data_IF_889917259687
#
_entry.id   IF_889917259687
#
_cell.length_a   1.000
_cell.length_b   1.000
_cell.length_c   1.000
_cell.angle_alpha   90.00
_cell.angle_beta   90.00
_cell.angle_gamma   90.00
#
_symmetry.space_group_name_H-M   'P 1'
#
loop_
_entity.id
_entity.type
_entity.pdbx_description
1 polymer ?
#
# COMPACT_ATOMS: atom_id res chain seq x y z
N UNK A 1 -7.66 -15.73 -10.43
CA UNK A 1 -6.82 -14.15 -10.10
C UNK A 1 -7.72 -13.35 -11.63
N UNK A 2 -8.26 -12.45 -11.32
CA UNK A 2 -8.43 -11.29 -12.13
C UNK A 2 -7.40 -10.34 -11.92
N UNK A 3 -6.83 -10.46 -13.59
CA UNK A 3 -6.05 -9.59 -13.29
C UNK A 3 -6.12 -8.81 -14.34
N UNK A 4 -5.29 -7.47 -14.45
CA UNK A 4 -4.82 -6.38 -15.55
C UNK A 4 -3.64 -6.40 -15.55
N UNK A 5 -2.80 -7.10 -16.60
CA UNK A 5 -1.94 -7.05 -16.59
C UNK A 5 -1.79 -6.02 -18.38
N UNK A 6 -1.10 -5.19 -17.92
CA UNK A 6 -1.17 -3.95 -18.95
C UNK A 6 0.25 -3.79 -18.92
N UNK A 7 1.33 -4.53 -19.45
CA UNK A 7 2.69 -4.00 -19.99
C UNK A 7 3.95 -4.06 -18.78
N UNK A 8 3.65 -3.11 -18.35
CA UNK A 8 4.35 -2.64 -16.70
C UNK A 8 3.83 -2.65 -15.56
N UNK A 9 2.33 -3.44 -15.29
CA UNK A 9 1.15 -2.88 -14.08
C UNK A 9 1.07 -4.62 -13.89
N UNK A 10 0.66 -4.69 -12.88
CA UNK A 10 0.46 -5.99 -12.35
C UNK A 10 -1.05 -5.73 -11.00
N UNK A 11 -2.41 -5.67 -11.61
CA UNK A 11 -3.35 -5.20 -10.71
C UNK A 11 -4.19 -6.40 -10.52
N UNK A 12 -4.48 -7.33 -9.21
CA UNK A 12 -5.25 -8.75 -9.25
C UNK A 12 -5.73 -8.01 -7.68
N UNK A 13 -7.06 -9.05 -7.59
CA UNK A 13 -7.64 -9.52 -6.67
C UNK A 13 -7.29 -10.94 -6.64
N UNK A 14 -7.17 -11.85 -5.76
CA UNK A 14 -7.37 -12.91 -5.61
C UNK A 14 -7.33 -13.56 -4.17
N UNK A 15 -8.49 -14.75 -4.43
CA UNK A 15 -8.68 -15.72 -2.45
C UNK A 15 -7.73 -15.92 -2.59
N UNK A 16 -6.41 -16.41 -3.22
CA UNK A 16 -5.36 -17.22 -2.82
C UNK A 16 -4.37 -16.61 -2.28
N UNK A 17 -3.63 -17.25 -1.49
CA UNK A 17 -2.22 -16.59 -1.37
C UNK A 17 -1.43 -15.70 -2.48
N UNK A 18 -0.63 -14.70 -1.92
CA UNK A 18 -0.12 -13.34 -2.84
C UNK A 18 1.27 -14.23 -3.14
N UNK A 19 1.32 -13.72 -4.65
CA UNK A 19 2.79 -14.69 -4.84
C UNK A 19 3.95 -13.24 -4.90
N UNK A 20 4.60 -13.15 -3.75
CA UNK A 20 5.01 -12.52 -3.37
C UNK A 20 6.31 -11.88 -4.24
N UNK A 21 7.04 -13.69 -4.02
CA UNK A 21 8.41 -14.08 -4.90
C UNK A 21 8.16 -13.94 -6.47
N UNK A 22 6.85 -14.42 -7.17
CA UNK A 22 6.91 -13.89 -8.58
C UNK A 22 6.87 -12.57 -8.64
N UNK A 23 5.71 -11.82 -8.09
CA UNK A 23 5.66 -9.99 -8.39
C UNK A 23 7.38 -9.64 -8.39
N UNK A 24 8.19 -10.18 -7.05
CA UNK A 24 9.29 -9.43 -7.19
C UNK A 24 10.11 -9.75 -8.27
N UNK A 25 10.27 -11.11 -8.75
CA UNK A 25 11.29 -11.29 -9.75
C UNK A 25 11.01 -10.58 -11.14
N UNK A 26 9.33 -10.57 -11.28
CA UNK A 26 8.62 -9.88 -12.56
C UNK A 26 9.14 -8.45 -12.34
N UNK A 27 9.10 -7.47 -11.36
CA UNK A 27 9.54 -6.33 -11.15
C UNK A 27 10.98 -6.23 -11.48
N UNK A 28 11.91 -6.75 -11.60
CA UNK A 28 13.27 -6.80 -11.90
C UNK A 28 13.11 -6.29 -13.41
N UNK A 29 13.98 -5.13 -13.44
CA UNK A 29 14.22 -4.42 -14.61
C UNK A 29 15.92 -4.22 -14.66
N UNK A 30 16.25 -4.43 -16.01
CA UNK A 30 17.75 -3.84 -16.30
C UNK A 30 18.25 -2.55 -16.01
N UNK A 31 17.08 -1.66 -16.28
CA UNK A 31 16.68 -0.35 -15.93
C UNK A 31 16.57 0.18 -14.07
N UNK A 32 16.39 -0.60 -13.91
CA UNK A 32 15.97 -0.33 -12.16
C UNK A 32 16.85 -0.77 -11.83
N UNK A 33 17.30 0.23 -10.58
CA UNK A 33 18.21 -0.30 -9.44
C UNK A 33 17.91 -0.12 -8.18
N UNK A 34 16.46 -0.30 -8.61
CA UNK A 34 15.85 -0.40 -6.78
C UNK A 34 14.31 -1.34 -7.25
N UNK A 35 14.16 -2.24 -6.19
CA UNK A 35 12.96 -2.95 -5.83
C UNK A 35 12.21 -2.76 -4.55
N UNK A 36 10.93 -2.00 -4.64
CA UNK A 36 10.74 -2.09 -3.32
C UNK A 36 9.42 -2.89 -2.86
N UNK A 37 9.57 -3.88 -2.42
CA UNK A 37 7.92 -4.74 -1.45
C UNK A 37 7.43 -3.90 -0.76
N UNK A 38 6.47 -3.76 -0.16
CA UNK A 38 6.12 -3.91 0.76
C UNK A 38 4.57 -4.88 0.65
N UNK A 39 4.64 -5.64 1.90
CA UNK A 39 3.68 -6.49 2.11
C UNK A 39 2.67 -6.26 3.37
N UNK A 40 1.53 -6.37 3.47
CA UNK A 40 0.32 -5.52 4.55
C UNK A 40 -0.32 -6.99 5.37
N UNK A 41 0.29 -7.62 6.16
CA UNK A 41 -0.06 -8.72 6.67
C UNK A 41 -0.81 -8.75 8.27
N UNK A 42 -1.34 -9.84 8.29
CA UNK A 42 -2.32 -10.33 9.83
C UNK A 42 -1.73 -10.30 10.79
N UNK A 43 -1.85 -8.92 11.62
CA UNK A 43 -1.36 -9.16 12.91
C UNK A 43 -2.28 -9.57 14.05
N UNK A 44 -1.86 -9.79 15.31
CA UNK A 44 -2.55 -10.07 16.39
C UNK A 44 -3.55 -9.44 17.49
N UNK A 45 -3.61 -7.98 16.69
CA UNK A 45 -3.42 -6.82 17.34
C UNK A 45 -4.60 -5.88 16.37
N UNK A 46 -5.24 -4.70 16.91
CA UNK A 46 -6.19 -4.06 16.32
C UNK A 46 -6.27 -2.76 17.41
N UNK A 47 -6.46 -1.47 16.44
CA UNK A 47 -6.22 -0.12 17.51
C UNK A 47 -7.95 -0.69 18.58
N UNK A 48 -7.31 -0.53 19.76
CA UNK A 48 -8.38 -0.73 20.83
C UNK A 48 -8.63 -2.18 21.09
N UNK A 49 -8.00 -3.00 20.38
CA UNK A 49 -8.74 -4.81 20.32
C UNK A 49 -7.07 -5.35 20.20
N UNK A 50 -6.99 -6.55 21.50
CA UNK A 50 -5.66 -7.29 21.63
C UNK A 50 -7.01 -9.04 20.99
N UNK A 51 -5.88 -9.71 20.99
CA UNK A 51 -6.19 -10.76 20.84
C UNK A 51 -6.46 -11.22 19.40
N UNK A 52 -6.69 -10.62 18.37
CA UNK A 52 -6.87 -10.40 17.05
C UNK A 52 -6.30 -12.21 16.71
N UNK A 53 -7.65 -12.71 16.03
CA UNK A 53 -7.37 -14.37 15.73
C UNK A 53 -6.95 -14.55 13.92
N UNK A 54 -7.81 -13.52 13.17
CA UNK A 54 -8.10 -13.74 11.81
C UNK A 54 -8.40 -12.32 11.63
N UNK A 55 -8.46 -11.95 9.87
CA UNK A 55 -9.15 -10.64 9.29
C UNK A 55 -9.60 -11.81 7.91
N UNK A 56 -11.20 -10.85 7.58
CA UNK A 56 -12.16 -10.88 6.93
C UNK A 56 -11.82 -9.57 5.59
N UNK A 57 -11.36 -10.04 4.30
CA UNK A 57 -11.81 -9.18 3.60
C UNK A 57 -12.72 -9.17 2.70
N UNK A 58 -13.36 -8.39 2.54
CA UNK A 58 -14.50 -7.89 1.23
C UNK A 58 -14.56 -7.02 0.35
N UNK A 59 -15.00 -7.37 -0.80
CA UNK A 59 -14.70 -6.14 -1.89
C UNK A 59 -15.43 -6.26 -2.86
N UNK A 60 -16.09 -5.01 -3.54
CA UNK A 60 -16.45 -4.76 -4.79
C UNK A 60 -15.82 -4.98 -5.51
N UNK A 61 -15.67 -6.06 -6.23
CA UNK A 61 -14.26 -6.68 -6.93
C UNK A 61 -14.13 -6.04 -8.47
N UNK A 62 -15.13 -5.42 -9.14
CA UNK A 62 -14.56 -4.50 -10.14
C UNK A 62 -14.64 -3.24 -10.06
N UNK A 63 -15.33 -2.33 -8.78
CA UNK A 63 -14.62 -1.15 -8.31
C UNK A 63 -13.24 -1.25 -8.08
N UNK A 64 -13.00 -2.47 -7.08
CA UNK A 64 -11.55 -2.43 -6.43
C UNK A 64 -10.31 -2.34 -8.14
N UNK A 65 -11.20 -3.16 -8.68
CA UNK A 65 -9.91 -3.68 -10.03
C UNK A 65 -9.38 -1.84 -10.56
N UNK A 66 -10.37 -1.25 -11.13
CA UNK A 66 -10.65 -0.45 -11.31
C UNK A 66 -9.70 0.53 -10.70
N UNK A 67 -9.85 0.78 -9.58
CA UNK A 67 -9.81 1.54 -8.13
C UNK A 67 -7.65 1.40 -8.61
N UNK A 68 -7.58 0.03 -8.97
CA UNK A 68 -5.92 -0.08 -8.99
C UNK A 68 -5.61 0.40 -9.87
N UNK A 69 -6.02 0.86 -11.31
CA UNK A 69 -5.75 1.20 -12.54
C UNK A 69 -5.79 2.67 -12.38
N UNK A 70 -6.30 3.33 -11.91
CA UNK A 70 -6.29 4.92 -11.21
C UNK A 70 -5.21 5.36 -10.54
N UNK A 71 -5.04 4.19 -9.45
CA UNK A 71 -3.93 4.48 -8.64
C UNK A 71 -2.65 4.58 -9.44
N UNK A 72 -2.12 3.10 -10.16
CA UNK A 72 -0.70 3.11 -10.93
C UNK A 72 -1.24 4.11 -12.06
N UNK A 73 -2.50 5.01 -12.89
CA UNK A 73 -2.26 5.76 -13.41
C UNK A 73 -2.36 7.23 -12.73
N UNK A 74 -1.70 7.12 -11.77
CA UNK A 74 -1.63 8.36 -10.48
C UNK A 74 -0.37 7.84 -10.49
N UNK A 75 -0.05 7.33 -9.99
CA UNK A 75 1.36 7.12 -9.77
C UNK A 75 2.44 7.17 -10.79
N UNK A 76 2.26 6.93 -12.05
CA UNK A 76 2.75 7.20 -13.40
C UNK A 76 2.93 8.66 -13.42
N UNK A 77 2.27 9.33 -13.28
CA UNK A 77 2.33 10.81 -13.55
C UNK A 77 2.50 11.50 -12.49
N UNK A 78 3.33 10.89 -11.49
CA UNK A 78 4.27 11.86 -10.64
C UNK A 78 5.85 11.46 -10.09
N UNK A 79 5.58 9.48 -10.81
CA UNK A 79 6.89 9.30 -10.97
C UNK A 79 6.97 8.58 -12.29
N UNK A 80 6.97 9.42 -13.16
CA UNK A 80 7.69 8.95 -14.55
C UNK A 80 8.59 7.98 -14.98
N UNK A 81 9.52 8.23 -14.14
CA UNK A 81 11.00 6.59 -13.85
C UNK A 81 10.51 5.45 -13.80
N UNK A 82 9.24 5.45 -12.53
CA UNK A 82 8.64 3.82 -12.03
C UNK A 82 8.86 3.35 -13.67
N UNK A 83 9.45 1.73 -12.80
CA UNK A 83 9.70 0.80 -13.75
C UNK A 83 7.97 -0.35 -14.09
N UNK A 84 8.19 -0.92 -13.17
CA UNK A 84 7.12 -2.17 -12.86
C UNK A 84 6.37 -1.81 -11.79
N UNK A 85 4.64 -2.03 -11.37
CA UNK A 85 3.95 -1.88 -10.51
C UNK A 85 3.36 -2.97 -10.31
N UNK A 86 3.31 -3.77 -9.30
CA UNK A 86 2.14 -5.15 -8.84
C UNK A 86 1.59 -3.84 -7.67
N UNK A 87 0.11 -4.24 -7.95
CA UNK A 87 -0.68 -4.10 -6.65
C UNK A 87 -1.86 -5.11 -6.55
N UNK A 88 -1.96 -6.20 -5.63
CA UNK A 88 -2.27 -7.05 -5.36
C UNK A 88 -3.05 -7.06 -4.25
N UNK A 89 -3.99 -7.52 -4.00
CA UNK A 89 -4.89 -7.67 -2.75
C UNK A 89 -5.51 -9.36 -2.83
N UNK A 90 -5.47 -9.81 -1.29
CA UNK A 90 -6.16 -11.18 -1.17
C UNK A 90 -7.54 -10.53 -0.37
N UNK A 91 -8.74 -11.27 -0.73
CA UNK A 91 -9.72 -11.75 -0.46
C UNK A 91 -10.04 -12.66 0.33
N UNK A 92 -11.05 -12.93 1.53
CA UNK A 92 -11.28 -14.08 2.16
C UNK A 92 -10.78 -13.80 3.69
N UNK A 93 -10.74 -15.09 4.19
CA UNK A 93 -10.25 -14.67 5.27
C UNK A 93 -8.97 -15.74 5.77
N UNK A 94 -8.11 -14.54 6.08
CA UNK A 94 -7.00 -14.68 6.38
C UNK A 94 -6.27 -14.82 8.11
N UNK A 95 -5.60 -15.81 8.43
CA UNK A 95 -5.02 -16.16 9.20
C UNK A 95 -3.79 -14.97 9.57
N UNK A 96 -3.07 -15.30 11.12
CA UNK A 96 -1.96 -14.25 11.24
C UNK A 96 -0.70 -14.75 10.71
N UNK A 97 -0.22 -13.29 10.30
CA UNK A 97 1.03 -13.49 9.66
C UNK A 97 0.83 -13.58 8.26
N UNK A 98 -0.50 -13.86 7.61
CA UNK A 98 -0.92 -14.20 5.96
C UNK A 98 -1.03 -12.84 5.52
N UNK A 99 -0.61 -12.35 3.88
CA UNK A 99 -0.62 -11.68 3.76
C UNK A 99 -1.71 -11.22 3.22
N UNK A 100 -2.36 -9.88 3.16
CA UNK A 100 -3.40 -9.48 2.53
C UNK A 100 -3.52 -8.41 1.62
N UNK A 101 -1.95 -7.73 1.22
CA UNK A 101 -1.75 -6.87 0.61
C UNK A 101 -0.49 -7.02 0.02
N UNK A 102 -0.27 -6.68 -1.44
CA UNK A 102 0.98 -6.65 -1.79
C UNK A 102 1.50 -5.30 -2.57
N UNK A 103 2.48 -4.89 -2.67
CA UNK A 103 2.66 -3.48 -3.25
C UNK A 103 3.94 -3.71 -4.32
N UNK A 104 4.64 -4.00 -5.08
CA UNK A 104 6.11 -4.16 -5.90
C UNK A 104 6.52 -3.00 -6.15
N UNK A 105 7.28 -2.16 -6.20
CA UNK A 105 7.36 -1.33 -7.43
C UNK A 105 9.25 -1.29 -7.32
N UNK A 106 9.40 -1.39 -8.40
CA UNK A 106 10.75 -0.80 -9.31
C UNK A 106 11.10 0.46 -10.15
N UNK A 107 12.10 1.08 -9.98
CA UNK A 107 12.70 2.42 -10.02
C UNK A 107 14.39 1.97 -10.69
N UNK A 108 14.96 3.22 -11.27
CA UNK A 108 16.39 3.66 -11.29
C UNK A 108 16.61 4.03 -10.23
N UNK A 109 16.03 4.33 -9.09
CA UNK A 109 16.73 4.88 -7.69
C UNK A 109 15.43 4.28 -6.47
N UNK A 110 16.09 4.31 -5.70
CA UNK A 110 15.81 3.85 -4.08
C UNK A 110 14.42 4.93 -3.47
N UNK A 111 14.79 6.14 -3.75
CA UNK A 111 14.27 7.55 -3.30
C UNK A 111 13.10 6.90 -4.34
N UNK A 112 12.73 7.18 -5.18
CA UNK A 112 11.61 7.01 -6.41
C UNK A 112 11.14 5.95 -5.86
N UNK A 113 11.57 4.70 -5.41
CA UNK A 113 11.29 3.23 -5.33
C UNK A 113 10.16 3.56 -4.24
N UNK A 114 10.71 4.02 -2.90
CA UNK A 114 10.44 4.16 -1.55
C UNK A 114 9.17 5.03 -1.82
N UNK A 115 9.41 6.01 -2.07
CA UNK A 115 7.90 7.18 -2.63
C UNK A 115 7.04 6.83 -2.97
N UNK A 116 7.15 6.04 -4.38
CA UNK A 116 6.02 5.52 -4.90
C UNK A 116 5.21 4.31 -4.36
N UNK A 117 6.29 3.39 -3.97
CA UNK A 117 5.60 2.06 -3.05
C UNK A 117 4.65 2.65 -1.84
N UNK A 118 5.25 3.54 -0.83
CA UNK A 118 4.39 4.29 0.09
C UNK A 118 3.01 5.02 -0.81
N UNK A 119 2.99 5.69 -1.77
CA UNK A 119 1.81 6.16 -2.21
C UNK A 119 0.74 5.55 -2.88
N UNK A 120 1.59 4.29 -3.62
CA UNK A 120 0.50 3.02 -3.66
C UNK A 120 -0.11 2.32 -2.45
N UNK A 121 0.38 2.18 -1.64
CA UNK A 121 -0.17 1.53 -0.26
C UNK A 121 -1.53 2.65 0.34
N UNK A 122 -0.96 4.04 0.58
CA UNK A 122 -1.64 4.93 1.55
C UNK A 122 -2.80 5.46 0.33
N UNK A 123 -2.86 5.61 -0.50
CA UNK A 123 -3.89 5.49 -2.33
C UNK A 123 -4.51 4.10 -2.16
N UNK A 124 -4.04 3.25 -1.77
CA UNK A 124 -5.21 2.09 -1.87
C UNK A 124 -5.90 1.92 -0.21
N UNK A 125 -5.46 2.34 0.95
CA UNK A 125 -6.17 2.57 1.99
C UNK A 125 -7.42 3.67 1.99
N UNK A 126 -7.03 4.69 1.32
CA UNK A 126 -7.62 5.73 1.37
C UNK A 126 -8.97 5.56 0.11
N UNK A 127 -8.93 4.98 -1.20
CA UNK A 127 -9.52 4.77 -2.24
C UNK A 127 -10.09 3.64 -2.78
N UNK A 128 -9.72 2.60 -2.48
CA UNK A 128 -10.45 1.35 -2.37
C UNK A 128 -11.48 0.61 -1.54
N UNK A 129 -12.60 0.26 -2.27
CA UNK A 129 -13.99 0.26 -1.25
C UNK A 129 -13.28 -1.52 -1.22
N UNK A 130 -12.49 -1.61 -0.20
CA UNK A 130 -11.82 -3.14 0.59
C UNK A 130 -12.67 -2.96 1.86
N UNK A 131 -13.10 -3.68 2.42
CA UNK A 131 -13.72 -3.74 3.97
C UNK A 131 -13.53 -5.06 4.41
N UNK A 132 -12.81 -4.56 5.77
CA UNK A 132 -12.12 -5.02 6.49
C UNK A 132 -12.68 -5.77 8.15
N UNK A 133 -13.25 -7.10 8.18
CA UNK A 133 -13.92 -7.53 9.38
C UNK A 133 -13.05 -8.23 10.31
N UNK A 134 -12.82 -7.92 11.37
CA UNK A 134 -11.55 -8.75 12.64
C UNK A 134 -12.46 -9.84 13.37
N UNK A 135 -11.73 -10.66 13.95
CA UNK A 135 -11.86 -11.62 14.42
C UNK A 135 -11.31 -11.88 15.41
N UNK A 136 -11.74 -12.03 16.57
CA UNK A 136 -10.86 -12.15 17.81
C UNK A 136 -11.52 -13.13 19.02
N UNK A 137 -11.00 -13.30 20.13
CA UNK A 137 -11.32 -14.43 20.98
C UNK A 137 -12.79 -14.06 21.59
N UNK A 138 -13.95 -14.65 21.19
CA UNK A 138 -15.41 -14.30 21.65
C UNK A 138 -16.17 -13.27 20.93
N UNK A 139 -15.62 -13.07 19.28
CA UNK A 139 -16.46 -12.32 18.67
C UNK A 139 -15.82 -12.06 16.77
N UNK A 140 -16.19 -10.93 16.66
CA UNK A 140 -16.19 -10.42 15.90
C UNK A 140 -16.72 -9.13 14.92
N UNK A 141 -16.45 -7.85 14.32
CA UNK A 141 -16.88 -6.81 14.08
C UNK A 141 -16.20 -6.63 12.69
N UNK A 142 -17.24 -5.47 11.69
CA UNK A 142 -16.46 -5.02 10.71
C UNK A 142 -15.93 -3.61 11.64
N UNK A 143 -14.51 -3.93 11.28
CA UNK A 143 -13.49 -2.80 11.02
C UNK A 143 -14.00 -0.98 11.02
N UNK A 144 -13.87 -0.41 11.83
CA UNK A 144 -14.44 0.98 12.15
C UNK A 144 -14.39 1.88 11.13
N UNK A 145 -13.09 1.30 9.92
CA UNK A 145 -12.23 2.20 8.84
C UNK A 145 -12.94 2.21 7.93
N UNK A 146 -14.26 2.69 7.75
CA UNK A 146 -15.13 3.16 6.85
C UNK A 146 -14.38 4.63 6.66
N UNK A 147 -13.39 4.81 5.96
CA UNK A 147 -13.12 6.45 5.65
C UNK A 147 -13.87 7.05 4.34
N UNK A 148 -13.94 7.95 4.35
CA UNK A 148 -14.79 8.56 2.68
C UNK A 148 -14.04 8.43 1.67
N UNK A 149 -14.05 7.96 0.68
CA UNK A 149 -13.33 7.32 -0.65
C UNK A 149 -12.43 8.36 -1.11
N UNK A 150 -11.47 8.80 -0.71
CA UNK A 150 -10.62 9.56 -1.67
C UNK A 150 -10.02 9.51 -2.64
N UNK A 151 -10.22 10.32 -3.82
CA UNK A 151 -9.66 9.93 -5.21
C UNK A 151 -8.17 10.14 -4.86
N UNK A 152 -7.33 9.29 -5.81
CA UNK A 152 -5.94 8.87 -5.60
C UNK A 152 -5.13 10.36 -5.88
N UNK A 153 -5.47 11.06 -6.74
CA UNK A 153 -5.01 12.41 -7.28
C UNK A 153 -5.11 13.34 -5.75
N UNK A 154 -5.90 13.04 -4.94
CA UNK A 154 -5.94 13.85 -3.88
C UNK A 154 -5.11 13.46 -2.22
N UNK A 155 -4.76 12.13 -2.19
CA UNK A 155 -3.74 11.50 -1.32
C UNK A 155 -2.78 11.91 -1.06
N UNK A 156 -2.05 12.96 -0.06
CA UNK A 156 -1.23 13.23 -0.11
C UNK A 156 0.27 12.84 0.47
N UNK A 157 1.32 12.84 -0.34
CA UNK A 157 2.81 12.38 -0.01
C UNK A 157 2.86 13.00 1.00
N UNK A 158 3.03 12.24 1.94
CA UNK A 158 3.84 12.84 3.78
C UNK A 158 5.21 13.57 3.51
N UNK A 159 5.80 14.27 2.74
CA UNK A 159 6.68 14.63 2.59
C UNK A 159 6.65 16.30 2.58
N UNK A 160 6.13 16.97 4.00
CA UNK A 160 5.89 17.93 3.41
C UNK A 160 5.48 18.79 5.11
N UNK A 161 6.58 18.51 6.28
CA UNK A 161 6.14 19.61 6.97
C UNK A 161 7.44 18.84 7.97
N UNK A 162 8.54 18.84 7.71
CA UNK A 162 9.81 19.40 9.10
C UNK A 162 10.65 20.61 8.23
N UNK A 163 10.79 21.42 8.53
CA UNK A 163 11.36 22.95 7.99
C UNK A 163 10.63 24.03 9.74
N UNK A 164 10.65 23.29 11.03
CA UNK A 164 10.47 24.39 11.81
C UNK A 164 12.11 25.07 12.37
N UNK A 165 11.80 26.24 11.70
CA UNK A 165 12.63 27.22 12.45
C UNK A 165 13.21 26.74 14.18
N UNK A 166 14.56 26.82 13.85
CA UNK A 166 15.54 26.61 15.09
C UNK A 166 16.97 27.89 14.87
N UNK A 167 15.79 29.18 15.01
CA UNK A 167 17.32 30.40 14.81
C UNK A 167 17.27 29.98 16.31
N UNK A 168 18.69 29.39 16.90
CA UNK A 168 19.01 29.78 18.15
C UNK A 168 20.12 30.76 17.63
N UNK A 169 20.03 32.19 18.44
CA UNK A 169 20.98 33.43 18.17
C UNK A 169 21.92 32.47 19.10
N UNK A 170 22.98 32.64 18.59
CA UNK A 170 24.74 32.63 19.93
C UNK A 170 24.61 33.82 20.04
N UNK A 171 24.18 34.63 21.28
CA UNK A 171 24.49 35.69 22.01
C UNK A 171 26.52 35.69 22.17
N UNK A 172 27.01 36.41 21.37
CA UNK A 172 28.49 36.53 22.06
C UNK A 172 28.76 37.58 22.64
N UNK A 173 28.71 36.98 23.97
CA UNK A 173 29.55 38.35 24.90
C UNK A 173 30.13 37.74 26.37
N UNK A 174 31.16 37.37 26.50
CA UNK A 174 32.40 37.94 27.37
C UNK A 174 32.87 36.81 27.88
N UNK A 175 34.08 37.11 27.30
CA UNK A 175 35.65 37.03 28.40
C UNK A 175 36.43 35.49 28.27
#
# INVERSE_FOLDING_TARGET
>A
MRATSIDNNWCAISNEPLPILEAYEWAVLPQCGAVVVFSGIVRDHADGRDDVTALTYEAFEAEVVKKFDDIVTELRKRWSAVGRVALLHRLGTLSLGESSVLTVVSAPHRYVAFEAARFVIDALKESAPIWKKEHWIGGSDWGTGAHDVVAPENVKSQHSTNSATGTTAIDSTNR
#
